data_IF_230250925606
#
_entry.id   IF_230250925606
#
_cell.length_a   1.000
_cell.length_b   1.000
_cell.length_c   1.000
_cell.angle_alpha   90.00
_cell.angle_beta   90.00
_cell.angle_gamma   90.00
#
_symmetry.space_group_name_H-M   'P 1'
#
loop_
_entity.id
_entity.type
_entity.pdbx_description
1 polymer ?
#
# COMPACT_ATOMS: atom_id res chain seq x y z
N UNK A 1 -14.69 -27.53 7.42
CA UNK A 1 -13.00 -26.16 7.44
C UNK A 1 -14.70 -25.57 8.44
N UNK A 2 -14.30 -24.90 9.54
CA UNK A 2 -15.34 -23.97 9.98
C UNK A 2 -15.30 -22.85 9.72
N UNK A 3 -16.15 -21.75 9.13
CA UNK A 3 -16.23 -20.62 8.28
C UNK A 3 -15.91 -19.78 8.72
N UNK A 4 -16.74 -19.69 10.36
CA UNK A 4 -16.03 -18.72 11.84
C UNK A 4 -14.39 -18.62 12.09
N UNK A 5 -13.92 -19.52 12.01
CA UNK A 5 -12.50 -19.52 12.06
C UNK A 5 -11.96 -18.71 10.96
N UNK A 6 -12.29 -18.87 9.43
CA UNK A 6 -11.78 -18.29 8.80
C UNK A 6 -12.57 -17.00 8.63
N UNK A 7 -12.96 -16.44 8.94
CA UNK A 7 -13.69 -15.44 9.51
C UNK A 7 -12.87 -14.24 10.49
N UNK A 8 -12.50 -15.04 11.48
CA UNK A 8 -11.49 -14.08 12.29
C UNK A 8 -10.09 -14.24 12.50
N UNK A 9 -9.22 -15.18 11.16
CA UNK A 9 -8.30 -15.01 10.53
C UNK A 9 -8.30 -14.00 9.64
N UNK A 10 -9.06 -13.88 8.82
CA UNK A 10 -9.04 -12.87 7.45
C UNK A 10 -9.18 -11.29 8.70
N UNK A 11 -9.98 -11.22 9.38
CA UNK A 11 -9.57 -9.94 10.50
C UNK A 11 -8.72 -9.45 10.47
N UNK A 12 -7.96 -10.39 11.50
CA UNK A 12 -6.66 -10.30 12.22
C UNK A 12 -5.77 -9.98 10.80
N UNK A 13 -5.79 -10.77 9.92
CA UNK A 13 -5.08 -10.78 8.69
C UNK A 13 -4.76 -8.90 8.55
N UNK A 14 -6.03 -8.64 7.60
CA UNK A 14 -6.23 -7.31 7.46
C UNK A 14 -5.45 -6.19 8.72
N UNK A 15 -6.08 -6.25 9.96
CA UNK A 15 -5.56 -5.44 10.71
C UNK A 15 -4.02 -5.72 10.96
N UNK A 16 -3.47 -6.22 11.07
CA UNK A 16 -2.10 -6.57 10.97
C UNK A 16 -0.99 -6.05 9.88
N UNK A 17 -2.12 -5.98 8.45
CA UNK A 17 -1.67 -5.43 7.08
C UNK A 17 -1.53 -4.00 7.58
N UNK A 18 -2.76 -3.25 8.29
CA UNK A 18 -2.76 -2.03 8.51
C UNK A 18 -1.99 -1.66 9.13
N UNK A 19 -1.41 -2.59 10.22
CA UNK A 19 -0.40 -2.18 11.43
C UNK A 19 0.61 -1.93 10.63
N UNK A 20 1.21 -3.24 9.80
CA UNK A 20 2.41 -3.10 9.06
C UNK A 20 2.81 -1.95 8.00
N UNK A 21 1.19 -1.23 7.64
CA UNK A 21 1.73 -0.01 6.60
C UNK A 21 1.83 0.87 7.50
N UNK A 22 1.32 1.23 8.68
CA UNK A 22 1.36 2.66 9.24
C UNK A 22 3.13 2.76 9.69
N UNK A 23 3.34 1.63 10.50
CA UNK A 23 4.66 1.02 10.48
C UNK A 23 6.15 1.55 9.97
N UNK A 24 5.43 1.30 8.25
CA UNK A 24 6.48 1.22 7.65
C UNK A 24 6.58 2.21 7.16
N UNK A 25 5.69 3.37 6.95
CA UNK A 25 5.49 5.25 6.74
C UNK A 25 5.91 5.34 7.74
N UNK A 26 6.17 5.07 9.19
CA UNK A 26 6.65 5.60 10.22
C UNK A 26 8.03 5.59 10.21
N UNK A 27 8.64 4.32 9.96
CA UNK A 27 9.78 4.35 9.65
C UNK A 27 10.31 4.88 8.76
N UNK A 28 9.71 5.40 7.58
CA UNK A 28 10.68 5.77 6.51
C UNK A 28 10.42 7.39 6.71
N UNK A 29 9.06 7.63 7.40
CA UNK A 29 9.44 9.36 7.36
C UNK A 29 10.39 10.03 8.87
N UNK A 30 10.92 8.76 9.95
CA UNK A 30 11.53 8.98 10.42
C UNK A 30 12.86 9.06 9.81
N UNK A 31 13.74 10.90 10.78
CA UNK A 31 15.08 11.12 9.93
C UNK A 31 16.06 10.67 11.16
N UNK A 32 15.75 10.20 12.48
CA UNK A 32 16.80 9.68 13.33
C UNK A 32 17.11 8.35 13.50
N UNK A 33 16.85 7.53 13.05
CA UNK A 33 17.16 6.17 12.78
C UNK A 33 18.53 5.52 12.87
N UNK A 34 19.38 6.27 12.52
CA UNK A 34 21.02 6.71 12.79
C UNK A 34 21.33 6.99 14.29
N UNK A 35 20.60 7.60 15.08
CA UNK A 35 20.77 7.01 16.08
C UNK A 35 20.55 6.09 17.13
N UNK A 36 19.47 5.72 16.67
CA UNK A 36 19.45 4.24 17.46
C UNK A 36 20.26 3.38 17.22
N UNK A 37 21.16 3.28 15.95
CA UNK A 37 21.56 2.07 15.28
C UNK A 37 22.96 2.59 14.75
N UNK A 38 23.64 2.96 15.19
CA UNK A 38 25.24 4.10 15.19
C UNK A 38 26.05 3.23 14.41
N UNK A 39 25.72 1.94 14.40
CA UNK A 39 26.84 0.92 13.61
C UNK A 39 26.32 1.24 11.68
N UNK A 40 25.73 1.74 11.84
CA UNK A 40 24.97 1.94 10.26
C UNK A 40 25.54 3.25 9.68
N UNK A 41 26.36 4.75 10.54
CA UNK A 41 26.72 5.37 9.91
C UNK A 41 27.99 4.82 9.67
N UNK A 42 28.70 5.35 8.27
CA UNK A 42 30.06 4.67 8.29
C UNK A 42 30.71 6.60 7.24
N UNK A 43 31.85 6.01 7.13
CA UNK A 43 32.68 7.02 6.30
C UNK A 43 32.13 7.57 4.52
N UNK A 44 31.71 5.97 4.39
CA UNK A 44 30.79 6.11 2.93
C UNK A 44 29.53 6.46 3.00
N UNK A 45 28.94 6.06 3.86
CA UNK A 45 27.06 6.28 4.08
C UNK A 45 27.21 7.26 5.48
N UNK A 46 26.86 8.59 4.58
CA UNK A 46 26.42 9.58 5.19
C UNK A 46 24.95 9.62 6.18
N UNK A 47 24.20 10.45 6.46
CA UNK A 47 22.95 10.07 7.21
C UNK A 47 22.01 9.93 6.58
N UNK A 48 21.43 10.40 5.21
CA UNK A 48 20.32 9.21 5.04
C UNK A 48 19.98 8.06 4.20
N UNK A 49 21.45 7.70 4.18
CA UNK A 49 22.17 6.17 3.57
C UNK A 49 21.55 5.95 4.65
N UNK A 50 22.30 6.00 6.20
CA UNK A 50 22.23 5.34 7.21
C UNK A 50 20.96 5.00 7.96
N UNK A 51 19.92 5.77 7.81
CA UNK A 51 18.71 5.90 8.03
C UNK A 51 17.77 4.82 7.08
N UNK A 52 17.91 4.48 5.70
CA UNK A 52 17.38 3.59 4.99
C UNK A 52 18.17 2.47 5.15
N UNK A 53 19.46 2.52 5.58
CA UNK A 53 19.90 0.74 6.20
C UNK A 53 19.50 0.32 7.56
N UNK A 54 19.05 1.36 8.26
CA UNK A 54 18.78 1.04 9.17
C UNK A 54 17.09 0.73 9.45
N UNK A 55 16.49 1.18 8.90
CA UNK A 55 14.71 0.87 7.96
C UNK A 55 15.19 -0.34 7.71
N UNK A 56 16.02 -1.11 6.59
CA UNK A 56 15.64 -1.95 5.88
C UNK A 56 16.57 -3.48 7.11
N UNK A 57 17.10 -2.90 7.63
CA UNK A 57 17.61 -3.73 9.24
C UNK A 57 16.64 -4.37 9.75
N UNK A 58 15.61 -3.08 10.10
CA UNK A 58 14.40 -3.58 11.15
C UNK A 58 13.53 -4.47 10.37
N UNK A 59 13.35 -4.14 9.39
CA UNK A 59 12.31 -4.66 8.41
C UNK A 59 13.24 -6.13 8.30
N UNK A 60 14.50 -6.90 8.19
CA UNK A 60 15.24 -8.14 7.73
C UNK A 60 14.58 -8.77 9.05
N UNK A 61 14.83 -7.77 10.78
CA UNK A 61 14.36 -8.54 11.97
C UNK A 61 12.95 -9.14 12.18
N UNK A 62 12.07 -8.16 11.82
CA UNK A 62 10.71 -8.35 12.07
C UNK A 62 10.33 -9.46 10.53
N UNK A 63 10.86 -9.51 9.96
CA UNK A 63 10.84 -10.44 8.64
C UNK A 63 11.09 -11.86 8.89
N UNK A 64 12.06 -11.91 9.89
CA UNK A 64 12.52 -13.17 10.29
C UNK A 64 11.65 -13.89 11.58
N UNK A 65 11.36 -12.92 12.20
CA UNK A 65 10.75 -12.87 13.51
C UNK A 65 9.67 -13.75 13.16
N UNK A 66 8.48 -12.75 11.97
CA UNK A 66 7.20 -13.33 11.78
C UNK A 66 6.94 -14.77 11.15
N UNK A 67 8.67 -14.92 10.57
CA UNK A 67 9.28 -16.12 9.58
C UNK A 67 8.89 -17.21 10.63
N UNK A 68 9.83 -17.32 12.08
CA UNK A 68 9.72 -18.29 13.16
C UNK A 68 8.64 -18.34 13.49
N UNK A 69 8.29 -17.28 13.64
CA UNK A 69 6.71 -17.81 14.49
C UNK A 69 5.76 -18.06 13.79
N UNK A 70 5.84 -17.94 12.72
CA UNK A 70 4.75 -18.94 11.30
C UNK A 70 5.13 -20.39 11.28
N UNK A 71 6.58 -20.43 11.43
CA UNK A 71 7.26 -22.09 11.24
C UNK A 71 6.51 -22.16 12.44
N UNK A 72 6.97 -22.14 14.16
CA UNK A 72 6.52 -22.76 14.97
C UNK A 72 5.27 -22.89 14.90
N UNK A 73 4.13 -22.17 14.91
CA UNK A 73 3.12 -22.25 14.94
C UNK A 73 2.34 -23.10 13.69
N UNK A 74 3.02 -23.10 12.53
CA UNK A 74 1.83 -24.23 12.10
C UNK A 74 2.18 -25.45 12.27
N UNK A 75 1.15 -26.13 12.95
CA UNK A 75 1.00 -27.69 12.58
C UNK A 75 1.07 -28.40 11.44
N UNK A 76 2.47 -28.92 10.94
CA UNK A 76 2.63 -29.31 9.43
C UNK A 76 1.51 -30.17 9.81
N UNK A 77 0.52 -30.78 8.68
CA UNK A 77 -0.24 -32.17 8.58
C UNK A 77 0.38 -33.08 7.80
N UNK A 78 0.91 -34.30 8.27
CA UNK A 78 2.18 -34.88 7.28
C UNK A 78 0.72 -35.62 6.19
N UNK A 79 1.65 -35.47 5.08
CA UNK A 79 0.91 -35.26 3.41
C UNK A 79 0.69 -36.91 3.34
N UNK A 80 -0.52 -37.35 4.08
CA UNK A 80 -0.29 -38.61 4.14
C UNK A 80 -1.00 -38.92 2.67
N UNK A 81 -0.28 -39.53 1.92
CA UNK A 81 0.43 -40.54 0.19
C UNK A 81 -0.52 -42.09 0.74
N UNK A 82 -1.54 -42.17 1.59
CA UNK A 82 -2.09 -43.30 1.75
C UNK A 82 -3.73 -43.11 2.45
N UNK A 83 -4.49 -43.64 1.12
CA UNK A 83 -5.76 -44.09 0.75
C UNK A 83 -6.81 -43.01 0.24
N UNK A 84 -7.10 -42.55 -1.01
CA UNK A 84 -8.18 -42.62 -1.26
C UNK A 84 -9.31 -43.38 -0.67
N UNK A 85 -10.03 -43.17 0.59
CA UNK A 85 -10.92 -43.95 0.74
C UNK A 85 -11.86 -42.80 1.16
N UNK A 86 -13.36 -42.40 -0.30
CA UNK A 86 -14.28 -42.23 -0.09
C UNK A 86 -15.01 -42.01 1.43
N UNK A 87 -15.46 -40.75 1.46
CA UNK A 87 -16.54 -40.08 1.94
C UNK A 87 -17.13 -39.34 1.83
N UNK A 88 -18.48 -39.22 1.44
CA UNK A 88 -19.22 -38.66 0.40
C UNK A 88 -19.73 -37.10 1.71
N UNK A 89 -19.66 -35.99 0.79
CA UNK A 89 -20.57 -34.98 1.21
C UNK A 89 -20.47 -34.87 -0.47
N UNK A 90 -21.82 -34.69 -1.14
CA UNK A 90 -22.17 -33.72 -2.59
C UNK A 90 -22.08 -33.59 -3.34
N UNK A 91 -21.30 -34.60 -4.75
CA UNK A 91 -20.54 -34.50 -5.66
C UNK A 91 -20.81 -32.73 -6.40
N UNK A 92 -19.58 -32.29 -6.57
CA UNK A 92 -19.31 -32.01 -8.14
C UNK A 92 -17.83 -32.15 -8.50
N UNK A 93 -18.23 -33.85 -9.07
CA UNK A 93 -16.80 -34.49 -9.36
C UNK A 93 -15.90 -33.53 -10.92
N UNK A 94 -15.17 -32.83 -9.81
CA UNK A 94 -13.47 -33.06 -10.17
C UNK A 94 -13.04 -33.72 -10.96
N UNK A 95 -12.76 -34.28 -11.89
CA UNK A 95 -12.39 -35.69 -12.37
C UNK A 95 -10.82 -35.34 -12.49
N UNK A 96 -10.48 -36.13 -11.49
CA UNK A 96 -8.33 -36.32 -10.94
C UNK A 96 -8.01 -36.88 -12.63
N UNK A 97 -7.92 -35.75 -13.98
CA UNK A 97 -7.16 -35.89 -14.42
C UNK A 97 -5.70 -34.90 -14.37
N UNK A 98 -4.62 -35.99 -14.09
CA UNK A 98 -3.53 -34.96 -14.15
C UNK A 98 -3.12 -33.89 -15.39
N UNK A 99 -3.81 -33.13 -14.61
CA UNK A 99 -3.99 -31.26 -15.10
C UNK A 99 -2.53 -30.40 -16.10
N UNK A 100 -2.68 -30.41 -17.32
CA UNK A 100 -1.42 -29.65 -17.55
C UNK A 100 -1.56 -27.91 -16.43
N UNK A 101 -0.40 -27.58 -16.54
CA UNK A 101 -0.54 -26.09 -15.98
C UNK A 101 -2.20 -25.24 -16.00
N UNK A 102 -2.74 -25.17 -15.23
CA UNK A 102 -3.95 -24.31 -15.66
C UNK A 102 -3.37 -22.99 -16.83
N UNK A 103 -4.21 -23.03 -17.74
CA UNK A 103 -4.01 -22.07 -18.82
C UNK A 103 -4.47 -20.84 -18.61
N UNK A 104 -4.20 -19.99 -18.81
CA UNK A 104 -4.73 -18.76 -18.72
C UNK A 104 -6.06 -18.44 -20.19
N UNK A 105 -6.29 -19.31 -20.57
CA UNK A 105 -7.77 -19.69 -21.13
C UNK A 105 -8.61 -20.45 -20.69
N UNK A 106 -7.84 -20.90 -19.26
CA UNK A 106 -9.37 -21.48 -18.38
C UNK A 106 -9.60 -20.62 -16.99
N UNK A 107 -8.72 -19.89 -16.69
CA UNK A 107 -8.90 -18.68 -15.57
C UNK A 107 -9.97 -18.06 -16.44
N UNK A 108 -9.91 -17.34 -17.58
CA UNK A 108 -10.53 -16.91 -18.13
C UNK A 108 -11.82 -17.18 -18.88
N UNK A 109 -12.43 -18.34 -19.37
CA UNK A 109 -13.30 -19.37 -19.43
C UNK A 109 -13.51 -19.67 -17.97
N UNK A 110 -13.30 -19.37 -16.85
CA UNK A 110 -13.93 -19.13 -15.70
C UNK A 110 -14.69 -17.54 -15.08
N UNK A 111 -14.66 -16.84 -15.52
CA UNK A 111 -14.92 -15.35 -16.10
C UNK A 111 -15.80 -15.61 -16.56
N UNK A 112 -16.28 -16.22 -17.39
CA UNK A 112 -17.72 -16.35 -18.36
C UNK A 112 -19.40 -16.91 -16.94
N UNK A 113 -18.74 -17.23 -15.95
CA UNK A 113 -19.73 -18.37 -15.06
C UNK A 113 -19.56 -17.33 -13.98
N UNK A 114 -19.49 -16.17 -13.99
CA UNK A 114 -19.30 -15.31 -12.77
C UNK A 114 -20.92 -14.11 -13.65
N UNK A 115 -21.35 -13.49 -12.52
CA UNK A 115 -22.32 -12.83 -12.84
C UNK A 115 -22.22 -11.35 -13.28
N UNK A 116 -22.65 -10.99 -14.14
CA UNK A 116 -22.63 -9.66 -14.71
C UNK A 116 -22.10 -8.28 -13.75
N UNK A 117 -22.96 -8.52 -12.46
CA UNK A 117 -22.72 -7.74 -11.34
C UNK A 117 -21.18 -7.55 -10.73
N UNK A 118 -20.75 -8.65 -10.81
CA UNK A 118 -19.33 -9.59 -10.48
C UNK A 118 -17.93 -8.93 -11.36
N UNK A 119 -18.50 -9.24 -12.28
CA UNK A 119 -17.75 -8.89 -13.45
C UNK A 119 -17.17 -6.86 -13.72
N UNK A 120 -18.32 -6.72 -13.88
CA UNK A 120 -18.30 -5.14 -13.57
C UNK A 120 -17.52 -4.92 -12.59
N UNK A 121 -17.81 -5.51 -11.47
CA UNK A 121 -17.44 -4.74 -10.07
C UNK A 121 -15.65 -4.81 -10.13
N UNK A 122 -15.14 -6.58 -10.97
CA UNK A 122 -13.84 -6.41 -11.04
C UNK A 122 -13.33 -6.15 -11.86
N UNK A 123 -13.78 -5.46 -12.53
CA UNK A 123 -13.26 -4.70 -14.26
C UNK A 123 -13.39 -3.44 -13.08
N UNK A 124 -14.21 -2.72 -13.05
CA UNK A 124 -13.58 -1.31 -12.10
C UNK A 124 -12.40 -1.25 -11.07
N UNK A 125 -12.64 -2.43 -10.04
CA UNK A 125 -11.54 -2.54 -9.34
C UNK A 125 -10.71 -2.52 -10.36
N UNK A 126 -10.22 -3.45 -11.03
CA UNK A 126 -8.81 -4.03 -11.54
C UNK A 126 -8.55 -2.26 -12.42
N UNK A 127 -9.45 -1.58 -13.20
CA UNK A 127 -8.78 -0.19 -13.50
C UNK A 127 -8.43 0.82 -12.28
N UNK A 128 -9.15 0.52 -11.36
CA UNK A 128 -9.37 1.74 -10.05
C UNK A 128 -7.41 1.37 -9.62
N UNK A 129 -7.44 0.50 -9.11
CA UNK A 129 -5.99 -1.05 -9.12
C UNK A 129 -4.62 0.46 -10.34
N UNK A 130 -4.69 0.04 -11.48
CA UNK A 130 -4.25 0.57 -12.12
C UNK A 130 -3.85 2.05 -12.27
N UNK A 131 -4.67 2.77 -11.40
CA UNK A 131 -4.32 4.75 -11.34
C UNK A 131 -3.80 4.28 -9.79
N UNK A 132 -3.85 3.31 -8.60
CA UNK A 132 -3.24 3.62 -7.54
C UNK A 132 -1.87 2.83 -7.51
N UNK A 133 -1.54 2.16 -8.68
CA UNK A 133 0.13 1.65 -8.75
C UNK A 133 0.54 2.58 -8.91
N UNK A 134 0.98 3.60 -10.04
CA UNK A 134 1.75 4.55 -10.45
C UNK A 134 1.79 5.50 -9.17
N UNK A 135 0.53 5.80 -8.70
CA UNK A 135 0.32 6.72 -7.18
C UNK A 135 1.53 6.11 -6.26
N UNK A 136 1.17 5.09 -5.33
CA UNK A 136 1.84 4.32 -4.63
C UNK A 136 2.88 4.09 -4.71
N UNK A 137 3.63 3.82 -6.26
CA UNK A 137 5.14 4.13 -6.51
C UNK A 137 6.12 5.57 -6.57
N UNK A 138 5.22 5.95 -7.02
CA UNK A 138 6.11 7.67 -7.48
C UNK A 138 5.29 9.34 -6.45
N UNK A 139 4.27 8.80 -5.82
CA UNK A 139 4.13 10.38 -4.78
C UNK A 139 5.26 11.27 -4.48
N UNK A 140 5.80 10.02 -3.38
CA UNK A 140 6.83 10.06 -2.63
C UNK A 140 8.16 11.11 -3.33
N UNK A 141 8.05 10.39 -5.11
CA UNK A 141 9.75 10.94 -5.60
C UNK A 141 8.74 11.86 -6.14
N UNK A 142 7.51 11.96 -6.17
CA UNK A 142 6.47 13.79 -7.28
C UNK A 142 7.35 15.02 -5.79
N UNK A 143 7.08 13.94 -4.25
CA UNK A 143 7.17 15.25 -3.67
C UNK A 143 8.45 15.68 -3.39
N UNK A 144 9.36 14.55 -3.67
CA UNK A 144 11.08 15.01 -3.14
C UNK A 144 11.28 15.54 -4.46
N UNK A 145 11.00 15.47 -5.74
CA UNK A 145 11.13 16.11 -7.42
C UNK A 145 10.32 17.42 -7.43
N UNK A 146 8.79 17.33 -7.58
CA UNK A 146 8.06 18.58 -8.13
C UNK A 146 7.97 19.62 -7.20
N UNK A 147 7.53 18.85 -5.72
CA UNK A 147 7.52 19.66 -4.81
C UNK A 147 8.37 20.45 -4.12
N UNK A 148 9.75 19.87 -3.58
CA UNK A 148 11.23 19.86 -2.94
C UNK A 148 11.87 20.63 -3.94
N UNK A 149 11.92 20.19 -5.68
CA UNK A 149 12.77 20.67 -6.67
C UNK A 149 13.77 19.84 -5.63
N UNK A 150 14.16 18.83 -5.72
CA UNK A 150 15.35 17.91 -5.01
C UNK A 150 15.64 17.01 -6.21
N UNK A 151 16.96 16.61 -5.97
CA UNK A 151 17.56 15.93 -7.66
C UNK A 151 18.35 14.67 -7.00
N UNK A 152 18.08 13.71 -7.12
CA UNK A 152 18.95 12.17 -6.46
C UNK A 152 19.89 12.46 -6.83
N UNK A 153 20.66 12.82 -8.03
CA UNK A 153 21.99 12.87 -8.09
C UNK A 153 22.61 14.07 -8.36
N UNK A 154 22.17 15.19 -7.40
CA UNK A 154 22.70 16.46 -7.73
C UNK A 154 23.40 16.83 -5.97
N UNK A 155 24.23 17.85 -6.22
CA UNK A 155 25.01 18.21 -5.47
C UNK A 155 24.38 18.34 -3.93
N UNK A 156 25.33 18.08 -2.69
CA UNK A 156 24.88 17.84 -1.24
C UNK A 156 23.94 18.22 -0.84
N UNK A 157 23.52 19.64 -1.20
CA UNK A 157 22.18 20.13 -0.51
C UNK A 157 21.22 19.75 -1.11
N UNK A 158 21.32 19.81 -2.55
CA UNK A 158 19.53 19.66 -4.02
C UNK A 158 19.49 17.93 -3.29
N UNK A 159 20.15 17.16 -3.20
CA UNK A 159 20.06 15.78 -2.70
C UNK A 159 19.39 15.39 -1.36
N UNK A 160 19.58 16.18 -0.14
CA UNK A 160 19.11 16.66 0.65
C UNK A 160 17.43 16.96 0.63
N UNK A 161 17.21 18.06 -0.23
CA UNK A 161 15.91 18.67 -0.43
C UNK A 161 15.27 17.52 -0.50
N UNK A 162 15.56 16.63 -1.55
CA UNK A 162 15.45 15.29 -2.47
C UNK A 162 14.49 14.61 -1.37
N UNK A 163 15.58 13.93 -0.39
CA UNK A 163 15.17 12.74 0.75
C UNK A 163 14.47 13.47 1.95
N UNK A 164 14.48 15.16 2.01
CA UNK A 164 13.79 15.18 3.05
C UNK A 164 12.18 15.81 2.40
N UNK A 165 12.25 15.64 1.11
CA UNK A 165 10.64 15.52 0.42
C UNK A 165 10.06 13.98 0.64
N UNK A 166 11.29 13.55 0.29
CA UNK A 166 10.85 11.93 0.39
C UNK A 166 10.14 11.72 1.57
N UNK A 167 10.89 11.76 2.35
CA UNK A 167 10.27 11.74 4.27
C UNK A 167 8.88 12.18 4.23
N UNK A 168 8.92 13.19 3.80
CA UNK A 168 7.50 14.28 4.29
C UNK A 168 6.57 13.55 3.11
N UNK A 169 6.79 12.95 1.93
CA UNK A 169 6.08 12.42 1.48
C UNK A 169 5.00 11.07 2.50
N UNK A 170 6.21 10.11 2.28
CA UNK A 170 6.31 8.99 3.49
C UNK A 170 5.46 9.59 4.63
N UNK A 171 5.29 10.64 5.20
CA UNK A 171 4.52 11.06 6.30
C UNK A 171 3.36 11.33 5.82
N UNK A 172 3.02 11.94 4.70
CA UNK A 172 1.59 11.76 4.04
C UNK A 172 1.18 10.76 3.70
N UNK A 173 1.92 9.89 3.46
CA UNK A 173 1.23 8.17 3.43
C UNK A 173 1.20 7.35 4.97
N UNK A 174 1.79 8.02 5.65
CA UNK A 174 1.63 7.65 6.78
C UNK A 174 -0.29 8.38 7.56
N UNK A 175 -0.20 9.53 6.96
CA UNK A 175 -1.41 9.96 7.10
C UNK A 175 -2.53 9.49 6.37
N UNK A 176 -2.54 9.05 5.39
CA UNK A 176 -3.45 8.08 4.59
C UNK A 176 -3.19 7.08 5.18
N UNK A 177 -2.25 6.13 5.89
CA UNK A 177 -3.02 5.02 6.26
C UNK A 177 -3.76 5.56 7.35
N UNK A 178 -3.51 6.58 8.37
CA UNK A 178 -4.56 6.88 9.53
C UNK A 178 -5.72 6.88 9.27
N UNK A 179 -6.61 7.27 8.09
CA UNK A 179 -7.68 7.79 6.99
C UNK A 179 -8.22 6.96 6.73
N UNK A 180 -7.70 5.79 6.15
CA UNK A 180 -7.68 4.27 5.58
C UNK A 180 -8.59 3.73 6.59
N UNK A 181 -8.03 3.64 7.49
CA UNK A 181 -7.80 2.99 9.05
C UNK A 181 -9.51 3.37 9.85
N UNK A 182 -9.56 4.86 9.99
CA UNK A 182 -10.58 5.44 10.41
C UNK A 182 -12.10 5.21 9.27
N UNK A 183 -11.83 5.50 7.80
CA UNK A 183 -12.85 5.13 7.13
C UNK A 183 -13.38 3.90 6.73
N UNK A 184 -12.25 2.78 7.02
CA UNK A 184 -12.34 1.57 6.93
C UNK A 184 -13.86 1.14 8.41
N UNK A 185 -14.04 1.26 9.36
CA UNK A 185 -14.41 1.56 10.36
C UNK A 185 -15.87 2.36 10.06
N UNK A 186 -15.98 3.08 9.02
CA UNK A 186 -17.33 3.36 8.95
C UNK A 186 -17.87 3.59 7.69
N UNK A 187 -16.96 2.72 6.80
CA UNK A 187 -17.22 1.92 4.84
C UNK A 187 -18.10 1.28 5.89
N UNK A 188 -18.63 0.38 6.31
CA UNK A 188 -19.63 -0.83 5.84
C UNK A 188 -21.12 -0.34 6.93
N UNK A 189 -21.05 0.97 7.14
CA UNK A 189 -22.18 1.78 7.57
C UNK A 189 -22.64 2.30 6.45
N UNK A 190 -21.53 2.93 5.66
CA UNK A 190 -22.26 4.04 4.53
C UNK A 190 -22.34 3.02 3.67
N UNK A 191 -21.85 2.05 3.38
CA UNK A 191 -22.22 0.62 2.45
C UNK A 191 -23.62 0.25 2.75
N UNK A 192 -24.08 0.01 4.12
CA UNK A 192 -25.32 -0.08 4.19
C UNK A 192 -26.33 0.95 4.44
N UNK A 193 -25.90 1.48 4.17
CA UNK A 193 -27.18 3.27 3.72
C UNK A 193 -26.77 3.56 2.79
N UNK A 194 -25.80 3.70 1.36
CA UNK A 194 -25.87 4.27 0.28
C UNK A 194 -25.61 3.42 -1.07
N UNK A 195 -25.55 2.15 -0.35
CA UNK A 195 -25.59 1.18 -1.25
C UNK A 195 -23.84 1.11 -1.93
N UNK A 196 -23.21 -0.42 -2.30
CA UNK A 196 -21.72 -0.23 -2.39
C UNK A 196 -21.38 0.36 -3.81
N UNK A 197 -22.06 0.55 -4.78
CA UNK A 197 -22.14 0.80 -6.14
C UNK A 197 -21.96 2.49 -6.12
N UNK A 198 -22.67 2.82 -4.94
CA UNK A 198 -22.17 4.83 -4.66
C UNK A 198 -20.98 5.04 -4.09
N UNK A 199 -20.85 4.06 -3.24
CA UNK A 199 -19.89 4.30 -2.23
C UNK A 199 -18.42 4.35 -3.35
N UNK A 200 -18.28 3.40 -3.98
CA UNK A 200 -17.38 2.90 -4.87
C UNK A 200 -17.30 4.26 -6.30
N UNK A 201 -18.34 5.06 -6.48
CA UNK A 201 -18.51 5.43 -7.74
C UNK A 201 -17.74 7.02 -7.13
N UNK A 202 -18.87 7.40 -5.89
CA UNK A 202 -17.64 8.73 -5.01
C UNK A 202 -16.11 8.53 -4.49
N UNK A 203 -15.98 7.66 -4.90
CA UNK A 203 -14.72 7.05 -4.43
C UNK A 203 -13.42 7.33 -5.08
N UNK A 204 -13.99 6.68 -6.79
CA UNK A 204 -13.62 6.97 -7.56
C UNK A 204 -12.92 8.57 -8.45
N UNK A 205 -14.42 9.14 -7.63
CA UNK A 205 -14.79 10.96 -8.19
C UNK A 205 -13.58 11.57 -7.04
N UNK A 206 -13.50 11.17 -5.71
CA UNK A 206 -12.80 11.72 -5.43
C UNK A 206 -11.15 11.55 -5.46
N UNK A 207 -10.97 10.21 -5.90
CA UNK A 207 -9.36 10.25 -6.22
C UNK A 207 -8.88 10.58 -7.59
N UNK A 208 -10.12 10.71 -8.37
CA UNK A 208 -9.69 11.51 -9.89
C UNK A 208 -9.90 13.15 -9.27
N UNK A 209 -10.51 13.78 -8.46
CA UNK A 209 -10.70 14.96 -8.14
C UNK A 209 -9.16 15.28 -7.47
N UNK A 210 -8.43 14.33 -6.35
CA UNK A 210 -7.11 14.36 -6.14
C UNK A 210 -6.01 14.27 -6.48
N UNK A 211 -6.12 13.62 -8.20
CA UNK A 211 -4.90 13.25 -9.00
C UNK A 211 -4.80 14.70 -10.02
N UNK A 212 -6.35 15.36 -9.97
CA UNK A 212 -6.49 16.88 -10.64
C UNK A 212 -5.79 17.55 -9.79
N UNK A 213 -5.99 17.94 -8.65
CA UNK A 213 -5.10 19.00 -7.66
C UNK A 213 -3.40 18.66 -7.69
N UNK A 214 -3.13 16.97 -7.35
CA UNK A 214 -2.02 17.15 -7.77
C UNK A 214 -0.77 17.49 -8.84
N UNK A 215 -1.98 17.41 -10.09
CA UNK A 215 -0.86 18.00 -11.24
C UNK A 215 -1.18 19.58 -11.61
N UNK A 216 -2.23 20.56 -10.92
CA UNK A 216 -2.22 21.72 -10.34
C UNK A 216 -1.04 22.34 -9.78
N UNK A 217 -0.97 21.68 -8.47
CA UNK A 217 0.11 21.79 -7.96
C UNK A 217 1.59 21.71 -8.26
N UNK A 218 1.62 21.07 -8.78
CA UNK A 218 2.78 20.56 -9.70
C UNK A 218 3.37 21.98 -11.10
N UNK A 219 2.09 22.37 -11.69
CA UNK A 219 1.97 23.36 -12.93
C UNK A 219 2.19 24.80 -11.76
N UNK A 220 1.78 25.11 -10.32
CA UNK A 220 2.16 26.21 -9.95
C UNK A 220 3.55 26.36 -9.63
N UNK A 221 3.87 25.15 -8.61
CA UNK A 221 5.27 24.66 -8.30
C UNK A 221 6.64 24.93 -9.29
N UNK A 222 6.10 24.75 -10.61
CA UNK A 222 6.93 24.75 -11.94
C UNK A 222 7.02 26.34 -12.30
N UNK A 223 6.34 26.99 -11.91
CA UNK A 223 5.77 28.34 -12.57
C UNK A 223 6.88 29.16 -11.25
N UNK A 224 6.85 29.15 -10.02
CA UNK A 224 7.05 29.52 -8.78
C UNK A 224 8.69 29.59 -8.90
N UNK A 225 9.27 30.49 -8.47
CA UNK A 225 11.15 30.47 -7.91
C UNK A 225 10.80 30.26 -6.64
N UNK A 226 11.32 29.57 -6.26
CA UNK A 226 11.16 29.33 -4.63
C UNK A 226 12.61 30.80 -4.14
N UNK A 227 11.85 31.92 -2.93
CA UNK A 227 12.55 32.79 -2.27
C UNK A 227 13.82 32.30 -1.75
N UNK A 228 13.71 31.49 -1.15
CA UNK A 228 14.88 31.11 -0.27
C UNK A 228 15.37 29.50 -1.40
N UNK A 229 16.79 29.04 -1.72
CA UNK A 229 16.99 28.20 -2.33
C UNK A 229 16.89 26.62 -1.48
N UNK A 230 15.46 25.71 -2.13
CA UNK A 230 15.08 24.94 -1.80
C UNK A 230 14.50 24.58 -0.99
N UNK A 231 13.22 25.09 -0.19
CA UNK A 231 12.74 24.57 0.96
C UNK A 231 11.20 25.75 0.24
N UNK A 232 9.91 24.96 -0.17
CA UNK A 232 9.00 24.93 -0.78
C UNK A 232 8.38 26.35 0.31
N UNK A 233 7.29 26.49 -0.10
CA UNK A 233 6.12 27.48 0.96
C UNK A 233 5.96 26.71 1.69
N UNK A 234 5.51 27.30 2.89
CA UNK A 234 4.82 25.58 3.69
C UNK A 234 3.09 25.42 3.64
N UNK A 235 2.52 26.37 3.18
CA UNK A 235 0.97 25.99 2.56
C UNK A 235 1.11 25.47 1.51
N UNK A 236 2.61 25.06 0.45
CA UNK A 236 2.18 24.06 -0.32
C UNK A 236 2.40 22.67 -0.36
N UNK A 237 3.67 22.73 0.76
CA UNK A 237 3.27 21.05 1.76
C UNK A 237 2.31 20.76 2.23
N UNK A 238 1.86 21.74 3.08
CA UNK A 238 0.51 21.26 3.75
C UNK A 238 -0.51 20.51 3.02
N UNK A 239 -0.60 21.64 1.49
CA UNK A 239 -1.86 21.36 0.75
C UNK A 239 -1.62 19.67 0.08
N UNK A 240 -0.53 19.26 -0.25
CA UNK A 240 0.15 18.55 -0.66
C UNK A 240 -0.03 17.32 0.68
N UNK A 241 0.29 17.15 1.80
CA UNK A 241 0.13 16.16 2.85
C UNK A 241 -1.33 15.75 2.84
N UNK A 242 -2.20 17.00 3.00
CA UNK A 242 -3.82 17.39 2.54
C UNK A 242 -4.58 16.27 1.89
N UNK A 243 -3.88 16.35 0.69
CA UNK A 243 -4.30 15.47 -0.63
C UNK A 243 -4.27 14.17 -0.04
N UNK A 244 -2.42 13.63 -0.01
CA UNK A 244 -2.12 12.64 0.60
C UNK A 244 -3.18 12.01 1.59
N UNK A 245 -3.24 12.60 2.95
CA UNK A 245 -4.14 12.36 3.73
C UNK A 245 -5.79 11.76 3.03
N UNK A 246 -6.39 12.45 2.54
CA UNK A 246 -7.90 12.62 1.20
C UNK A 246 -7.76 11.31 0.54
N UNK A 247 -6.85 11.05 0.28
CA UNK A 247 -5.98 9.86 -0.78
C UNK A 247 -6.78 8.60 0.43
N UNK A 248 -6.23 8.38 1.41
CA UNK A 248 -6.73 7.84 2.31
C UNK A 248 -8.36 6.96 2.08
N UNK A 249 -9.15 7.95 2.04
CA UNK A 249 -10.70 7.53 1.92
C UNK A 249 -11.07 6.90 0.74
N UNK A 250 -10.61 7.23 -0.41
CA UNK A 250 -11.32 5.87 -1.21
C UNK A 250 -10.34 4.72 -1.54
N UNK A 251 -9.08 4.51 -0.81
CA UNK A 251 -8.75 3.26 -0.96
C UNK A 251 -9.30 2.67 0.34
N UNK A 252 -10.15 2.96 1.17
CA UNK A 252 -10.55 1.86 2.54
C UNK A 252 -12.12 1.51 1.42
N UNK A 253 -12.07 1.76 0.19
CA UNK A 253 -13.65 1.16 -0.93
C UNK A 253 -12.90 0.40 -1.27
#
# INVERSE_FOLDING_TARGET
KDPRRAHRANAYYSMFMAVGNILGFATGSYSLWFKILPFTLTTACGINCANLKSAFLLGVVILALTTCMTLTAADEAPLNVSNHVVENYGQVAFDEEESPDPSFCELLGSLRYLSQPMLLIMLVTGLMWLGWFPFLLFDTDWMGREVYKGVPSGSDAVHNYYYVGVRMGAFGLLLNSVVLGLSSLVVERVCRKWGTALVLGISNLIMSFCFWIMLLISFIVSKMQFHDPGIPPKGIVVAALGIFSLLGLPLAV
#
